data_IF_079595657954
#
_entry.id   IF_079595657954
#
_cell.length_a   1.000
_cell.length_b   1.000
_cell.length_c   1.000
_cell.angle_alpha   90.00
_cell.angle_beta   90.00
_cell.angle_gamma   90.00
#
_symmetry.space_group_name_H-M   'P 1'
#
loop_
_entity.id
_entity.type
_entity.pdbx_description
1 polymer ?
#
# COMPACT_ATOMS: atom_id res chain seq x y z
N UNK A 1 -9.98 -0.05 19.15
CA UNK A 1 -10.85 -0.65 20.27
C UNK A 1 -11.87 0.84 20.08
N UNK A 2 -13.22 0.88 19.77
CA UNK A 2 -14.12 1.56 19.31
C UNK A 2 -14.51 2.38 20.65
N UNK A 3 -14.53 2.43 21.79
CA UNK A 3 -14.98 3.17 22.85
C UNK A 3 -13.73 3.93 24.03
N UNK A 4 -12.85 4.39 23.65
CA UNK A 4 -11.84 4.18 24.32
C UNK A 4 -11.36 5.77 24.62
N UNK A 5 -11.91 6.55 25.22
CA UNK A 5 -12.43 8.19 25.77
C UNK A 5 -10.79 8.43 26.16
N UNK A 6 -9.59 7.56 26.42
CA UNK A 6 -8.60 8.59 27.22
C UNK A 6 -7.44 7.73 25.77
N UNK A 7 -6.52 8.81 25.66
CA UNK A 7 -5.18 8.18 24.66
C UNK A 7 -4.30 7.22 25.53
N UNK A 8 -4.07 7.54 26.74
CA UNK A 8 -3.47 7.01 27.65
C UNK A 8 -3.45 5.05 27.50
N UNK A 9 -5.25 5.02 28.21
CA UNK A 9 -5.79 3.69 27.76
C UNK A 9 -5.33 2.95 26.20
N UNK A 10 -5.51 3.85 25.33
CA UNK A 10 -5.57 2.98 23.83
C UNK A 10 -3.56 2.71 23.92
N UNK A 11 -2.78 3.67 24.34
CA UNK A 11 -1.47 3.86 24.35
C UNK A 11 -1.27 1.79 25.06
N UNK A 12 -1.51 1.86 26.38
CA UNK A 12 -1.54 0.76 27.34
C UNK A 12 -2.13 -0.50 26.62
N UNK A 13 -3.44 -0.45 25.74
CA UNK A 13 -4.14 -1.44 25.73
C UNK A 13 -3.10 -1.79 24.27
N UNK A 14 -2.13 -1.32 23.58
CA UNK A 14 -1.91 -1.54 22.16
C UNK A 14 -0.35 -1.93 22.26
N UNK A 15 0.17 -1.59 23.74
CA UNK A 15 1.47 -2.22 23.86
C UNK A 15 1.30 -3.66 24.46
N UNK A 16 -0.10 -3.66 25.21
CA UNK A 16 -0.46 -5.04 25.94
C UNK A 16 -0.70 -6.37 24.55
N UNK A 17 -0.95 -5.71 23.64
CA UNK A 17 -1.46 -6.48 22.11
C UNK A 17 -0.29 -7.15 21.76
N UNK A 18 0.70 -6.09 21.87
CA UNK A 18 1.95 -5.96 20.97
C UNK A 18 2.90 -7.29 21.66
N UNK A 19 3.00 -7.29 23.35
CA UNK A 19 3.27 -7.90 23.95
C UNK A 19 2.65 -9.46 23.71
N UNK A 20 1.53 -9.42 23.73
CA UNK A 20 0.81 -11.00 23.50
C UNK A 20 1.14 -11.28 22.11
N UNK A 21 1.35 -10.56 21.03
CA UNK A 21 1.70 -10.79 19.77
C UNK A 21 3.61 -11.74 19.91
N UNK A 22 3.65 -11.26 20.37
CA UNK A 22 5.26 -11.65 20.49
C UNK A 22 5.45 -12.59 21.36
N UNK A 23 4.94 -12.92 22.66
CA UNK A 23 4.66 -13.73 23.08
C UNK A 23 4.05 -15.36 22.65
N UNK A 24 3.00 -14.98 21.83
CA UNK A 24 2.03 -16.27 20.94
C UNK A 24 2.40 -16.00 19.21
N UNK A 25 3.75 -15.46 19.14
CA UNK A 25 4.07 -15.68 17.20
C UNK A 25 5.03 -16.93 17.41
N UNK A 26 4.64 -17.85 16.10
CA UNK A 26 5.44 -18.98 16.29
C UNK A 26 5.31 -18.96 14.50
N UNK A 27 6.64 -18.74 14.03
CA UNK A 27 7.44 -18.45 12.61
C UNK A 27 6.76 -19.85 11.73
N UNK A 28 6.04 -19.45 10.92
CA UNK A 28 5.37 -20.60 9.74
C UNK A 28 6.38 -21.15 8.83
N UNK A 29 7.42 -19.81 8.64
CA UNK A 29 8.69 -20.08 7.97
C UNK A 29 9.78 -21.07 8.10
N UNK A 30 9.89 -21.55 9.35
CA UNK A 30 11.18 -21.90 10.05
C UNK A 30 10.44 -23.49 10.36
N UNK A 31 11.07 -24.30 10.83
CA UNK A 31 10.66 -26.05 11.33
C UNK A 31 10.90 -25.58 12.68
N UNK A 32 10.16 -26.27 13.25
CA UNK A 32 9.97 -26.29 14.78
C UNK A 32 11.07 -26.87 15.68
N UNK A 33 11.93 -27.41 15.13
CA UNK A 33 13.51 -27.88 15.48
C UNK A 33 14.31 -27.23 15.46
N UNK A 34 13.92 -25.96 14.50
CA UNK A 34 15.07 -24.52 14.12
C UNK A 34 14.41 -23.79 14.77
N UNK A 35 13.21 -23.57 15.35
CA UNK A 35 12.70 -22.54 16.37
C UNK A 35 13.06 -22.92 17.83
N UNK A 36 12.34 -23.67 18.35
CA UNK A 36 12.93 -23.82 19.40
C UNK A 36 13.62 -23.46 20.18
N UNK A 37 15.15 -23.48 19.81
CA UNK A 37 15.86 -23.41 20.51
C UNK A 37 16.61 -21.57 20.65
N UNK A 38 16.08 -20.82 19.80
CA UNK A 38 16.14 -19.59 19.31
C UNK A 38 14.70 -18.68 19.67
N UNK A 39 13.86 -19.71 20.18
CA UNK A 39 12.74 -18.59 20.30
C UNK A 39 12.20 -17.54 21.47
N UNK A 40 12.79 -17.96 22.86
CA UNK A 40 12.82 -17.26 24.06
C UNK A 40 13.88 -15.87 23.77
N UNK A 41 14.83 -16.04 23.17
CA UNK A 41 16.16 -15.21 22.86
C UNK A 41 15.45 -14.14 21.85
N UNK A 42 15.28 -14.91 20.68
CA UNK A 42 14.27 -14.03 19.78
C UNK A 42 12.83 -12.91 19.99
N UNK A 43 11.80 -13.57 20.68
CA UNK A 43 10.80 -12.44 21.60
C UNK A 43 11.81 -11.48 22.92
N UNK A 44 12.73 -11.97 23.40
CA UNK A 44 13.34 -10.97 23.90
C UNK A 44 13.75 -9.81 23.46
N UNK A 45 14.45 -10.14 22.16
CA UNK A 45 14.80 -9.03 21.34
C UNK A 45 13.80 -8.28 21.12
N UNK A 46 12.35 -8.44 20.30
CA UNK A 46 11.30 -8.26 19.84
C UNK A 46 11.07 -7.31 21.00
N UNK A 47 10.45 -7.47 22.08
CA UNK A 47 10.42 -6.90 23.50
C UNK A 47 10.83 -5.55 23.55
N UNK A 48 12.23 -5.56 23.57
CA UNK A 48 12.85 -4.92 23.78
C UNK A 48 13.25 -3.78 22.62
N UNK A 49 12.88 -3.87 21.73
CA UNK A 49 12.58 -3.00 19.88
C UNK A 49 10.89 -1.97 20.83
N UNK A 50 10.15 -2.46 21.49
CA UNK A 50 9.17 -1.42 22.16
C UNK A 50 8.41 -1.37 21.00
N UNK A 51 7.89 -2.62 20.66
CA UNK A 51 6.62 -2.15 19.54
C UNK A 51 5.07 -1.49 20.15
N UNK A 52 4.73 -0.90 18.97
CA UNK A 52 4.05 0.51 19.38
C UNK A 52 2.26 -0.39 19.43
N UNK A 53 2.44 -1.27 18.31
CA UNK A 53 1.02 -2.10 18.03
C UNK A 53 1.56 -3.63 17.60
N UNK A 54 0.42 -4.29 17.24
CA UNK A 54 0.61 -5.88 16.93
C UNK A 54 1.05 -6.00 16.02
N UNK A 55 0.83 -4.76 14.63
CA UNK A 55 1.67 -4.90 13.74
C UNK A 55 2.71 -5.05 13.49
N UNK A 56 3.89 -4.22 14.03
CA UNK A 56 4.74 -3.82 14.35
C UNK A 56 5.59 -4.75 15.25
N UNK A 57 5.07 -5.71 16.48
CA UNK A 57 5.19 -6.82 17.10
C UNK A 57 5.80 -7.44 16.43
N UNK A 58 4.80 -8.34 15.16
CA UNK A 58 4.42 -9.30 14.53
C UNK A 58 5.92 -9.09 13.29
N UNK A 59 6.09 -7.80 12.91
CA UNK A 59 7.03 -7.69 11.65
C UNK A 59 8.69 -7.75 12.26
N UNK A 60 8.58 -7.27 13.62
CA UNK A 60 9.76 -7.28 14.25
C UNK A 60 10.35 -8.92 14.21
N UNK A 61 9.17 -9.71 14.90
CA UNK A 61 9.21 -11.19 15.08
C UNK A 61 9.84 -11.79 13.84
N UNK A 62 8.55 -11.51 12.56
CA UNK A 62 9.04 -12.00 11.02
C UNK A 62 10.75 -11.40 10.50
N UNK A 63 11.19 -10.81 11.16
CA UNK A 63 12.53 -9.98 10.90
C UNK A 63 13.70 -11.15 11.58
N UNK A 64 13.18 -10.86 12.64
CA UNK A 64 13.84 -10.98 13.84
C UNK A 64 14.11 -13.26 13.50
N UNK A 65 13.40 -13.52 14.03
CA UNK A 65 13.41 -14.92 13.45
C UNK A 65 14.23 -15.54 12.35
N UNK A 66 14.27 -15.24 11.17
CA UNK A 66 14.93 -15.23 10.29
C UNK A 66 16.01 -14.91 10.16
N UNK A 67 16.86 -13.92 10.79
CA UNK A 67 18.06 -13.64 10.98
C UNK A 67 18.68 -14.85 12.15
N UNK A 68 18.01 -14.68 13.18
CA UNK A 68 18.38 -15.93 14.21
C UNK A 68 18.60 -17.15 13.92
N UNK A 69 17.86 -17.69 13.62
CA UNK A 69 17.74 -18.64 12.61
C UNK A 69 18.89 -19.00 11.95
N UNK A 70 19.21 -18.28 10.72
CA UNK A 70 20.12 -18.39 9.90
C UNK A 70 21.46 -18.31 10.98
N UNK A 71 21.84 -17.07 11.49
CA UNK A 71 23.16 -16.84 12.44
C UNK A 71 23.51 -18.26 13.46
N UNK A 72 22.01 -18.84 14.07
CA UNK A 72 22.47 -19.98 15.11
C UNK A 72 23.18 -20.90 14.22
N UNK A 73 22.29 -21.22 13.08
CA UNK A 73 23.03 -22.49 11.69
C UNK A 73 24.27 -22.50 11.53
N UNK A 74 24.53 -21.21 11.05
CA UNK A 74 25.97 -20.40 10.79
C UNK A 74 26.60 -20.73 12.26
N UNK A 75 26.18 -21.25 13.71
CA UNK A 75 27.39 -21.18 14.93
C UNK A 75 27.16 -20.77 15.19
N UNK A 76 26.69 -18.93 15.39
CA UNK A 76 27.05 -18.07 16.16
C UNK A 76 26.25 -17.95 17.42
N UNK A 77 26.62 -17.50 18.80
CA UNK A 77 26.22 -17.91 19.20
C UNK A 77 25.02 -16.85 19.72
N UNK A 78 23.67 -17.17 20.47
CA UNK A 78 22.60 -16.36 20.77
C UNK A 78 23.09 -15.29 22.05
N UNK A 79 23.75 -14.37 21.49
CA UNK A 79 24.33 -12.74 21.83
C UNK A 79 24.20 -12.23 20.50
N UNK A 80 22.99 -10.91 21.04
CA UNK A 80 22.82 -9.86 20.53
C UNK A 80 23.91 -8.86 19.96
N UNK A 81 24.83 -8.77 20.32
CA UNK A 81 25.94 -8.25 20.02
C UNK A 81 26.88 -9.03 19.19
N UNK A 82 26.95 -10.26 19.17
CA UNK A 82 27.47 -11.22 18.04
C UNK A 82 26.52 -11.08 16.84
N UNK A 83 25.10 -11.57 17.04
CA UNK A 83 24.37 -11.47 15.63
C UNK A 83 24.04 -10.15 15.10
N UNK A 84 23.87 -9.42 15.96
CA UNK A 84 23.32 -7.78 15.05
C UNK A 84 24.17 -7.20 14.86
N UNK A 85 26.09 -7.29 14.20
CA UNK A 85 26.60 -6.54 13.75
C UNK A 85 27.04 -5.98 12.28
N UNK A 86 27.18 -4.86 12.10
CA UNK A 86 27.21 -4.52 10.51
C UNK A 86 27.71 -5.49 9.32
N UNK A 87 29.04 -6.37 9.48
CA UNK A 87 28.92 -7.36 8.73
C UNK A 87 28.26 -8.81 8.95
N UNK A 88 27.84 -9.20 10.10
CA UNK A 88 26.64 -10.43 10.18
C UNK A 88 25.44 -9.93 9.44
N UNK A 89 24.80 -8.68 9.47
CA UNK A 89 23.78 -8.59 8.92
C UNK A 89 23.51 -8.51 7.72
N UNK A 90 24.80 -8.01 6.93
CA UNK A 90 25.17 -7.61 5.48
C UNK A 90 25.44 -9.17 4.79
N UNK A 91 26.15 -10.38 5.78
CA UNK A 91 26.08 -11.51 4.97
C UNK A 91 24.72 -12.42 5.28
N UNK A 92 24.43 -12.15 6.33
CA UNK A 92 22.60 -12.40 6.04
C UNK A 92 21.90 -12.08 4.75
N UNK A 93 21.84 -10.50 4.81
CA UNK A 93 21.56 -10.52 3.35
C UNK A 93 21.70 -10.11 2.10
N UNK A 94 23.34 -10.70 2.03
CA UNK A 94 23.55 -11.53 1.03
C UNK A 94 23.54 -12.73 0.81
N UNK A 95 23.51 -13.97 1.55
CA UNK A 95 23.78 -15.34 1.46
C UNK A 95 22.13 -15.54 2.43
N UNK A 96 22.20 -15.18 3.45
CA UNK A 96 20.87 -16.08 4.22
C UNK A 96 19.49 -15.60 4.03
N UNK A 97 19.17 -14.27 3.28
CA UNK A 97 18.19 -13.85 1.99
C UNK A 97 18.27 -13.62 0.98
N UNK A 98 19.19 -14.50 0.63
CA UNK A 98 19.41 -14.38 -1.47
C UNK A 98 18.36 -14.93 -1.74
N UNK A 99 17.16 -15.61 -1.30
CA UNK A 99 15.75 -16.11 -2.04
C UNK A 99 14.74 -15.22 -2.00
N UNK A 100 15.12 -13.93 -1.32
CA UNK A 100 14.20 -12.46 -1.46
C UNK A 100 14.43 -12.03 -3.20
N UNK A 101 13.16 -11.52 -3.85
CA UNK A 101 13.47 -10.23 -4.73
C UNK A 101 14.56 -9.00 -4.06
N UNK A 102 15.20 -8.37 -5.09
CA UNK A 102 15.83 -7.24 -4.13
C UNK A 102 15.04 -6.23 -3.58
N UNK A 103 13.99 -5.20 -3.90
CA UNK A 103 13.58 -5.00 -3.23
C UNK A 103 13.09 -5.58 -1.55
N UNK A 104 12.80 -6.83 -1.55
CA UNK A 104 12.58 -7.43 -0.34
C UNK A 104 13.79 -7.52 0.45
N UNK A 105 14.74 -7.46 -0.39
CA UNK A 105 16.55 -7.78 0.25
C UNK A 105 16.81 -6.35 0.95
N UNK A 106 16.88 -5.15 0.14
CA UNK A 106 16.41 -3.70 0.30
C UNK A 106 15.90 -3.68 1.97
N UNK A 107 14.45 -3.60 1.74
CA UNK A 107 13.28 -3.59 2.69
C UNK A 107 13.77 -4.04 3.91
N UNK A 108 14.38 -5.25 4.33
CA UNK A 108 15.23 -6.31 5.40
C UNK A 108 16.45 -5.92 5.82
N UNK A 109 17.23 -5.77 5.16
CA UNK A 109 18.46 -4.96 5.18
C UNK A 109 17.76 -3.46 6.15
N UNK A 110 17.37 -2.87 5.48
CA UNK A 110 16.86 -1.27 6.19
C UNK A 110 15.90 -1.84 8.03
N UNK A 111 15.32 -2.56 7.74
CA UNK A 111 14.59 -2.89 9.09
C UNK A 111 15.80 -4.04 9.75
N UNK A 112 16.21 -4.53 9.55
CA UNK A 112 18.11 -5.14 10.45
C UNK A 112 18.25 -3.99 11.12
N UNK A 113 19.24 -3.23 9.88
CA UNK A 113 20.40 -1.97 10.36
C UNK A 113 19.33 -1.10 11.38
N UNK A 114 18.19 -0.99 11.12
CA UNK A 114 17.49 -0.29 12.35
C UNK A 114 17.44 -0.66 14.05
N UNK A 115 16.60 -2.45 13.66
CA UNK A 115 16.54 -3.23 14.72
C UNK A 115 18.22 -2.96 15.75
N UNK A 116 19.21 -3.63 14.75
CA UNK A 116 20.74 -3.82 15.07
C UNK A 116 20.86 -2.45 15.73
N UNK A 117 20.84 -1.37 15.67
CA UNK A 117 21.09 -0.15 16.74
C UNK A 117 20.42 -0.37 17.35
N UNK A 118 19.07 -0.72 17.47
CA UNK A 118 18.45 -0.39 18.78
C UNK A 118 18.63 -1.53 20.19
N UNK A 119 19.12 -2.71 19.33
CA UNK A 119 19.87 -4.10 19.95
C UNK A 119 20.84 -4.13 20.90
N UNK A 120 22.02 -3.67 20.07
CA UNK A 120 23.17 -3.50 20.05
C UNK A 120 23.96 -1.97 20.94
N UNK A 121 24.92 -2.18 21.63
CA UNK A 121 25.44 -1.56 22.42
C UNK A 121 27.09 -1.60 21.94
N UNK A 122 27.68 -2.45 21.50
CA UNK A 122 28.78 -2.12 21.22
C UNK A 122 29.25 -2.78 19.86
N UNK A 123 28.09 -2.80 19.20
CA UNK A 123 28.65 -3.22 17.52
C UNK A 123 29.12 -1.86 16.71
N UNK A 124 29.64 -2.02 16.22
CA UNK A 124 30.40 -0.75 15.37
C UNK A 124 29.57 -0.25 13.98
N UNK A 125 28.35 0.10 14.72
CA UNK A 125 27.37 0.54 13.70
C UNK A 125 27.59 2.22 13.85
N UNK A 126 27.45 2.97 12.43
CA UNK A 126 27.09 4.20 12.13
C UNK A 126 25.90 4.57 12.28
N UNK A 127 26.28 6.27 12.54
CA UNK A 127 24.88 6.70 12.71
C UNK A 127 24.12 6.57 12.02
N UNK A 128 22.83 6.32 12.06
CA UNK A 128 21.59 6.55 10.91
C UNK A 128 21.74 7.55 10.18
N UNK A 129 22.02 7.53 8.66
CA UNK A 129 22.51 8.68 8.15
C UNK A 129 20.81 9.50 7.90
N UNK A 130 21.07 10.80 7.65
CA UNK A 130 20.04 11.38 7.83
C UNK A 130 18.84 11.03 6.82
N UNK A 131 17.89 10.79 7.58
CA UNK A 131 16.64 10.41 6.37
C UNK A 131 16.41 11.56 5.38
N UNK A 132 17.14 11.15 3.87
CA UNK A 132 16.59 11.67 2.63
C UNK A 132 15.26 11.22 2.69
N UNK A 133 14.28 11.87 3.22
CA UNK A 133 12.49 12.02 2.06
C UNK A 133 13.10 11.85 1.06
N UNK A 134 13.16 10.55 0.25
CA UNK A 134 12.87 10.34 -0.87
C UNK A 134 11.98 10.76 -1.30
N UNK A 135 12.11 11.91 -2.28
CA UNK A 135 10.86 12.66 -3.18
C UNK A 135 10.02 11.41 -3.86
N UNK A 136 9.37 10.45 -3.11
CA UNK A 136 8.34 9.91 -3.69
C UNK A 136 7.27 10.35 -4.56
N UNK A 137 7.34 11.60 -5.46
CA UNK A 137 5.98 12.11 -6.69
C UNK A 137 5.04 10.38 -6.76
N UNK A 138 4.22 11.15 -6.45
CA UNK A 138 3.29 10.12 -7.49
C UNK A 138 2.86 10.88 -8.93
N UNK A 139 3.60 10.19 -9.95
CA UNK A 139 3.45 10.88 -10.94
C UNK A 139 1.93 9.93 -11.97
N UNK A 140 0.99 11.24 -12.30
CA UNK A 140 0.05 10.31 -13.20
C UNK A 140 0.39 10.07 -14.34
N UNK A 141 -0.64 8.92 -15.05
CA UNK A 141 -0.50 8.50 -16.34
C UNK A 141 -0.51 9.53 -17.23
N UNK A 142 -0.03 9.25 -18.64
CA UNK A 142 -0.29 10.29 -19.74
C UNK A 142 -1.11 9.73 -20.20
N UNK A 143 -1.78 10.67 -21.59
CA UNK A 143 -2.91 10.20 -22.02
C UNK A 143 -2.41 8.73 -22.99
N UNK A 144 -1.27 8.32 -23.45
CA UNK A 144 -0.82 7.33 -24.32
C UNK A 144 -0.66 6.07 -23.14
N UNK A 145 -0.13 6.40 -21.74
CA UNK A 145 -0.42 5.14 -21.18
C UNK A 145 -1.52 5.03 -21.13
N UNK A 146 -2.76 5.77 -20.59
CA UNK A 146 -4.01 5.45 -20.01
C UNK A 146 -4.40 4.58 -21.04
N UNK A 147 -4.68 4.52 -22.33
CA UNK A 147 -5.02 4.40 -23.91
C UNK A 147 -4.59 2.97 -23.81
N UNK A 148 -3.25 2.70 -23.59
CA UNK A 148 -2.64 1.50 -23.68
C UNK A 148 -3.21 0.68 -22.62
N UNK A 149 -3.10 1.11 -21.43
CA UNK A 149 -3.30 0.36 -20.24
C UNK A 149 -5.28 -0.26 -20.76
N UNK A 150 -6.25 0.76 -21.16
CA UNK A 150 -7.07 0.54 -21.94
C UNK A 150 -7.21 -0.54 -22.82
N UNK A 151 -6.44 -0.75 -23.87
CA UNK A 151 -5.94 -1.40 -24.78
C UNK A 151 -5.50 -2.93 -24.00
N UNK A 152 -4.60 -3.21 -23.56
CA UNK A 152 -4.57 -4.40 -22.95
C UNK A 152 -6.11 -4.42 -22.02
N UNK A 153 -6.31 -4.45 -20.90
CA UNK A 153 -7.19 -4.90 -20.70
C UNK A 153 -8.45 -5.26 -21.28
N UNK A 154 -8.86 -4.55 -22.87
CA UNK A 154 -9.59 -6.00 -23.73
C UNK A 154 -8.68 -6.85 -24.37
N UNK A 155 -7.47 -6.84 -24.77
CA UNK A 155 -7.13 -8.03 -24.66
C UNK A 155 -6.59 -8.84 -23.96
N UNK A 156 -7.29 -9.59 -23.14
CA UNK A 156 -6.84 -10.47 -22.22
C UNK A 156 -7.53 -11.83 -22.67
N UNK A 157 -6.94 -12.85 -22.40
CA UNK A 157 -7.01 -14.11 -23.04
C UNK A 157 -8.51 -14.89 -22.45
N UNK A 158 -8.73 -14.08 -21.17
CA UNK A 158 -10.32 -14.87 -20.51
C UNK A 158 -11.26 -13.97 -20.32
N UNK A 159 -12.65 -13.80 -20.47
CA UNK A 159 -13.58 -12.75 -20.08
C UNK A 159 -13.18 -12.64 -18.82
N UNK A 160 -12.74 -13.43 -17.41
CA UNK A 160 -12.71 -13.04 -16.21
C UNK A 160 -11.64 -12.10 -15.99
N UNK A 161 -10.41 -12.04 -16.41
CA UNK A 161 -9.24 -11.39 -16.54
C UNK A 161 -9.48 -10.25 -17.22
N UNK A 162 -10.32 -9.61 -18.22
CA UNK A 162 -11.01 -8.72 -19.22
C UNK A 162 -11.83 -7.95 -18.05
N UNK A 163 -12.87 -8.46 -17.53
CA UNK A 163 -13.21 -8.11 -16.75
C UNK A 163 -12.65 -7.56 -15.40
N UNK A 164 -11.75 -8.51 -14.78
CA UNK A 164 -10.98 -7.64 -13.52
C UNK A 164 -10.19 -6.73 -13.71
N UNK A 165 -9.56 -6.62 -14.80
CA UNK A 165 -8.67 -5.33 -15.04
C UNK A 165 -9.26 -3.89 -15.44
N UNK A 166 -10.49 -4.28 -16.57
CA UNK A 166 -11.55 -3.08 -17.09
C UNK A 166 -12.23 -2.42 -15.76
N UNK A 167 -12.67 -3.80 -14.70
CA UNK A 167 -13.27 -3.53 -13.11
C UNK A 167 -11.73 -2.10 -12.64
N UNK A 168 -10.74 -2.61 -12.66
CA UNK A 168 -9.75 -2.14 -11.95
C UNK A 168 -9.34 -0.55 -12.71
N UNK A 169 -9.27 -0.25 -13.56
CA UNK A 169 -9.37 0.72 -14.18
C UNK A 169 -10.47 1.26 -14.63
N UNK A 170 -11.69 1.37 -14.43
CA UNK A 170 -12.67 1.94 -14.17
C UNK A 170 -13.12 2.52 -12.57
N UNK A 171 -12.71 1.90 -11.80
CA UNK A 171 -12.66 1.91 -10.34
C UNK A 171 -11.33 3.52 -10.40
N UNK A 172 -10.22 2.73 -10.89
CA UNK A 172 -9.22 3.94 -10.43
C UNK A 172 -8.93 5.44 -11.91
N UNK A 173 -9.40 5.10 -12.56
CA UNK A 173 -9.41 6.44 -13.66
C UNK A 173 -10.93 6.95 -13.91
N UNK A 174 -11.69 6.23 -13.24
CA UNK A 174 -13.55 6.77 -13.60
C UNK A 174 -14.06 7.50 -12.31
N UNK A 175 -13.40 6.56 -11.52
CA UNK A 175 -13.93 6.46 -9.94
C UNK A 175 -13.23 7.45 -8.93
N UNK A 176 -11.52 7.02 -9.09
CA UNK A 176 -10.75 7.38 -8.24
C UNK A 176 -10.71 6.69 -6.84
N UNK A 177 -11.15 5.81 -6.73
CA UNK A 177 -11.43 5.17 -5.52
C UNK A 177 -9.87 5.09 -5.19
N UNK A 178 -9.82 4.78 -3.56
CA UNK A 178 -8.68 4.93 -2.50
C UNK A 178 -8.57 3.48 -2.94
N UNK A 179 -7.31 3.10 -2.81
CA UNK A 179 -6.86 2.14 -3.01
C UNK A 179 -7.45 0.87 -2.34
N UNK A 180 -7.83 0.81 -0.86
CA UNK A 180 -8.26 0.27 -0.03
C UNK A 180 -10.06 0.11 0.45
N UNK A 181 -10.54 0.77 -0.35
CA UNK A 181 -11.86 0.99 -0.55
C UNK A 181 -12.21 0.35 -1.98
N UNK A 182 -11.31 0.04 -3.16
CA UNK A 182 -11.76 -0.72 -4.26
C UNK A 182 -12.25 -2.79 -3.44
N UNK A 183 -11.44 -2.81 -2.74
CA UNK A 183 -11.33 -4.30 -2.69
C UNK A 183 -13.06 -4.66 -1.84
N UNK A 184 -13.62 -3.65 -1.31
CA UNK A 184 -14.82 -3.77 -0.54
C UNK A 184 -16.16 -3.39 -0.98
N UNK A 185 -15.89 -2.91 -2.44
CA UNK A 185 -16.92 -2.32 -3.21
C UNK A 185 -17.86 -3.05 -3.80
N UNK A 186 -19.05 -3.17 -4.20
CA UNK A 186 -19.48 -4.35 -4.66
C UNK A 186 -20.78 -3.83 -5.76
N UNK A 187 -21.40 -4.18 -6.48
CA UNK A 187 -22.39 -3.89 -7.62
C UNK A 187 -23.48 -3.29 -6.84
N UNK A 188 -24.00 -3.50 -5.50
CA UNK A 188 -24.80 -3.12 -4.51
C UNK A 188 -24.77 -1.52 -4.55
N UNK A 189 -23.11 -0.89 -4.63
CA UNK A 189 -22.85 0.30 -4.42
C UNK A 189 -23.09 1.10 -5.79
N UNK A 190 -23.35 0.60 -7.12
CA UNK A 190 -23.19 1.14 -8.39
C UNK A 190 -25.30 1.94 -8.07
N UNK A 191 -25.46 3.08 -8.37
CA UNK A 191 -26.68 3.53 -8.23
C UNK A 191 -26.67 4.82 -9.27
N UNK A 192 -28.06 5.26 -9.78
CA UNK A 192 -27.78 6.03 -10.97
C UNK A 192 -28.54 7.44 -10.36
N UNK A 193 -27.91 8.07 -10.20
CA UNK A 193 -28.22 9.70 -9.55
C UNK A 193 -28.25 10.40 -10.71
N UNK A 194 -29.43 11.63 -11.09
CA UNK A 194 -29.50 12.39 -11.84
C UNK A 194 -29.12 12.27 -13.47
N UNK A 195 -29.36 10.74 -14.24
CA UNK A 195 -29.23 10.15 -15.08
C UNK A 195 -27.67 9.70 -15.37
N UNK A 196 -26.56 10.14 -14.45
CA UNK A 196 -25.21 9.66 -14.20
C UNK A 196 -25.23 8.44 -13.46
N UNK A 197 -24.31 7.23 -14.31
CA UNK A 197 -24.13 6.16 -13.26
C UNK A 197 -22.60 6.85 -11.86
N UNK A 198 -23.04 6.39 -10.74
CA UNK A 198 -22.30 6.83 -9.32
C UNK A 198 -21.96 5.64 -8.91
N UNK A 199 -20.96 5.86 -7.95
CA UNK A 199 -20.75 4.76 -7.12
C UNK A 199 -20.57 5.27 -5.48
N UNK A 200 -21.56 4.38 -4.77
CA UNK A 200 -21.51 4.65 -2.97
C UNK A 200 -19.99 4.48 -2.48
N UNK A 201 -19.01 5.06 -1.93
CA UNK A 201 -18.03 4.81 -1.00
C UNK A 201 -18.89 4.59 0.24
N UNK A 202 -18.80 3.54 1.06
CA UNK A 202 -18.82 3.40 2.68
C UNK A 202 -17.78 3.85 3.19
N UNK A 203 -17.97 3.99 4.69
CA UNK A 203 -17.25 4.19 5.82
C UNK A 203 -16.85 5.00 6.27
N UNK A 204 -15.40 6.00 7.12
CA UNK A 204 -15.03 6.97 7.53
C UNK A 204 -15.13 7.92 6.62
N UNK A 205 -14.95 8.51 5.32
CA UNK A 205 -15.12 9.42 4.57
C UNK A 205 -16.24 9.03 3.51
N UNK A 206 -17.12 8.40 3.93
CA UNK A 206 -18.86 8.23 2.79
C UNK A 206 -19.18 8.88 2.08
N UNK A 207 -19.07 8.68 0.59
CA UNK A 207 -19.40 10.16 -0.65
C UNK A 207 -20.43 9.13 -1.55
N UNK A 208 -20.70 9.54 -2.32
CA UNK A 208 -21.01 9.45 -3.48
C UNK A 208 -20.19 9.66 -4.46
N UNK A 209 -19.74 8.84 -5.42
CA UNK A 209 -19.33 9.76 -6.96
C UNK A 209 -19.17 9.77 -8.30
N UNK A 210 -19.45 10.29 -9.07
CA UNK A 210 -19.74 10.39 -10.60
C UNK A 210 -18.67 9.27 -10.99
N UNK A 211 -19.24 8.51 -11.85
CA UNK A 211 -18.26 7.69 -12.68
C UNK A 211 -17.86 8.44 -13.90
N UNK A 212 -16.66 9.05 -14.83
CA UNK A 212 -16.37 9.36 -15.40
C UNK A 212 -16.37 8.61 -16.89
N UNK A 213 -16.71 8.93 -17.71
CA UNK A 213 -16.77 8.35 -18.84
C UNK A 213 -15.31 8.15 -19.69
N UNK A 214 -14.94 7.30 -20.41
CA UNK A 214 -15.90 6.13 -20.66
C UNK A 214 -15.72 4.98 -19.98
N UNK A 215 -15.83 4.99 -18.17
CA UNK A 215 -16.07 4.00 -17.60
C UNK A 215 -17.20 3.45 -17.08
N UNK A 216 -17.99 4.77 -17.22
CA UNK A 216 -19.40 4.55 -16.47
C UNK A 216 -19.91 3.59 -17.09
N UNK A 217 -20.01 2.96 -18.59
CA UNK A 217 -20.09 2.13 -19.61
C UNK A 217 -19.46 0.83 -18.90
N UNK A 218 -18.41 1.02 -18.38
CA UNK A 218 -17.72 -0.45 -17.52
C UNK A 218 -18.55 -1.02 -16.40
N UNK A 219 -18.51 -0.12 -15.99
CA UNK A 219 -19.09 -0.05 -13.96
C UNK A 219 -20.40 -0.48 -14.01
N UNK A 220 -21.21 0.14 -15.34
CA UNK A 220 -22.89 -0.10 -15.17
C UNK A 220 -23.07 -1.53 -16.02
N UNK A 221 -22.18 -2.41 -17.01
CA UNK A 221 -21.98 -3.00 -17.62
C UNK A 221 -21.97 -4.10 -16.58
N UNK A 222 -20.57 -4.07 -15.91
CA UNK A 222 -20.41 -5.24 -14.10
C UNK A 222 -21.39 -5.32 -13.42
N UNK A 223 -22.23 -3.89 -12.98
CA UNK A 223 -23.25 -4.15 -12.50
C UNK A 223 -24.89 -4.73 -12.39
N UNK A 224 -24.85 -4.56 -13.72
CA UNK A 224 -25.72 -5.60 -14.79
C UNK A 224 -25.51 -7.39 -15.05
N UNK A 225 -24.86 -7.06 -15.21
CA UNK A 225 -23.70 -8.51 -15.63
C UNK A 225 -23.70 -9.41 -14.11
N UNK A 226 -23.14 -8.69 -13.47
CA UNK A 226 -22.93 -9.93 -12.08
C UNK A 226 -23.47 -9.39 -10.67
N UNK A 227 -24.58 -9.06 -10.30
CA UNK A 227 -25.53 -8.17 -9.16
C UNK A 227 -25.25 -9.23 -7.83
N UNK A 228 -24.45 -7.81 -6.74
CA UNK A 228 -24.42 -8.78 -5.84
C UNK A 228 -22.59 -8.98 -5.61
N UNK A 229 -22.01 -9.38 -6.79
CA UNK A 229 -21.24 -8.96 -6.66
C UNK A 229 -19.75 -8.48 -6.18
N UNK A 230 -18.53 -8.37 -5.73
CA UNK A 230 -17.08 -7.02 -6.11
C UNK A 230 -17.41 -6.53 -7.48
N UNK A 231 -17.60 -5.40 -7.85
CA UNK A 231 -17.24 -4.56 -8.48
C UNK A 231 -15.66 -5.65 -9.16
N UNK A 232 -14.78 -5.33 -8.54
CA UNK A 232 -13.66 -5.64 -8.82
C UNK A 232 -13.41 -7.83 -9.52
N UNK A 233 -14.49 -8.65 -8.84
CA UNK A 233 -14.76 -9.42 -9.75
C UNK A 233 -13.69 -10.55 -8.82
N UNK A 234 -13.11 -10.10 -7.29
CA UNK A 234 -11.78 -10.71 -7.06
C UNK A 234 -12.20 -10.51 -5.70
N UNK A 235 -12.13 -11.47 -4.71
CA UNK A 235 -12.23 -11.27 -2.80
C UNK A 235 -11.22 -11.81 -2.84
N UNK A 236 -10.07 -10.90 -2.23
CA UNK A 236 -8.85 -11.59 -1.46
C UNK A 236 -9.21 -11.58 -0.06
N UNK A 237 -8.52 -12.53 0.67
CA UNK A 237 -8.84 -12.70 1.97
C UNK A 237 -8.11 -11.30 2.79
N UNK A 238 -8.93 -11.22 3.91
CA UNK A 238 -8.41 -10.40 4.29
C UNK A 238 -6.71 -10.23 4.87
N UNK A 239 -6.00 -11.09 4.93
CA UNK A 239 -4.26 -11.08 5.39
C UNK A 239 -3.36 -10.92 4.22
N UNK A 240 -4.64 -10.89 3.29
CA UNK A 240 -3.74 -11.23 1.81
C UNK A 240 -2.99 -9.04 1.73
N UNK A 241 -1.87 -9.10 1.93
CA UNK A 241 -1.00 -8.46 1.88
C UNK A 241 -0.67 -8.02 0.34
N UNK A 242 -0.99 -8.36 -0.71
CA UNK A 242 -0.64 -8.59 -1.89
C UNK A 242 -1.79 -8.47 -2.88
N UNK A 243 -3.27 -7.76 -2.65
CA UNK A 243 -4.03 -8.26 -3.32
C UNK A 243 -4.41 -7.69 -4.88
N UNK A 244 -2.79 -6.42 -5.63
CA UNK A 244 -2.91 -6.20 -6.42
C UNK A 244 -2.20 -6.79 -7.19
N UNK A 245 -0.97 -7.48 -6.71
CA UNK A 245 -0.52 -8.51 -7.43
C UNK A 245 -0.73 -9.62 -7.53
N UNK A 246 -1.66 -10.05 -6.44
CA UNK A 246 -2.71 -11.26 -6.71
C UNK A 246 -3.92 -11.48 -7.84
N UNK A 247 -4.11 -10.16 -7.91
CA UNK A 247 -5.41 -9.84 -9.31
C UNK A 247 -4.94 -9.72 -10.50
N UNK A 248 -3.31 -8.92 -10.39
CA UNK A 248 -2.86 -9.51 -11.88
C UNK A 248 -1.83 -10.38 -11.96
N UNK A 249 -1.78 -11.52 -11.03
CA UNK A 249 -1.22 -12.57 -11.48
C UNK A 249 -1.40 -13.28 -12.84
N UNK A 250 -2.61 -13.38 -12.96
CA UNK A 250 -3.00 -14.32 -13.88
C UNK A 250 -3.66 -12.97 -15.21
N UNK A 251 -2.87 -11.62 -15.31
CA UNK A 251 -3.30 -10.64 -16.11
C UNK A 251 -2.39 -10.19 -16.97
N UNK A 252 -2.42 -10.34 -18.68
CA UNK A 252 -1.35 -10.65 -19.66
C UNK A 252 -0.75 -9.17 -20.13
N UNK A 253 0.13 -8.83 -19.11
CA UNK A 253 0.94 -7.19 -19.56
C UNK A 253 2.00 -7.44 -20.09
N UNK A 254 1.77 -7.03 -21.71
CA UNK A 254 2.66 -6.85 -22.38
C UNK A 254 3.96 -5.79 -21.88
N UNK A 255 5.61 -5.89 -22.65
CA UNK A 255 6.05 -5.46 -21.80
C UNK A 255 6.03 -3.74 -22.28
N UNK A 256 5.64 -3.32 -23.19
CA UNK A 256 5.06 -1.88 -23.50
C UNK A 256 4.17 -1.52 -22.58
N UNK A 257 3.22 -2.99 -22.05
CA UNK A 257 2.28 -2.17 -20.86
C UNK A 257 2.60 -1.00 -19.88
N UNK A 258 2.38 -0.04 -19.49
CA UNK A 258 2.93 1.06 -18.35
C UNK A 258 2.74 -0.21 -16.79
N UNK A 259 3.22 0.19 -15.74
CA UNK A 259 3.25 -0.68 -14.55
C UNK A 259 1.74 0.02 -13.90
N UNK A 260 1.27 -1.13 -13.86
CA UNK A 260 -0.26 -0.71 -13.39
C UNK A 260 -0.02 -0.30 -11.46
N UNK A 261 -0.22 0.68 -11.05
CA UNK A 261 -0.53 1.35 -9.95
C UNK A 261 -1.61 2.07 -9.39
N UNK A 262 -2.45 1.34 -8.46
CA UNK A 262 -3.47 1.77 -8.34
C UNK A 262 -3.53 3.77 -7.70
N UNK A 263 -2.61 4.08 -6.88
CA UNK A 263 -2.34 5.28 -6.75
C UNK A 263 -2.11 6.40 -7.81
N UNK A 264 -1.43 5.83 -8.83
CA UNK A 264 -1.47 6.42 -10.15
C UNK A 264 -2.82 6.93 -10.97
N UNK A 265 -3.48 5.25 -10.82
CA UNK A 265 -4.68 5.80 -11.74
C UNK A 265 -5.45 6.36 -10.65
N UNK A 266 -5.85 6.74 -9.71
CA UNK A 266 -6.43 7.91 -8.47
C UNK A 266 -5.80 9.06 -8.61
N UNK A 267 -4.14 9.41 -9.07
CA UNK A 267 -3.59 10.64 -9.30
C UNK A 267 -4.29 11.13 -10.68
N UNK A 268 -4.21 10.24 -11.48
CA UNK A 268 -4.44 10.35 -12.82
C UNK A 268 -6.36 10.78 -13.27
N UNK A 269 -7.10 10.31 -12.30
CA UNK A 269 -8.49 11.03 -12.27
C UNK A 269 -8.55 12.20 -11.53
N UNK A 270 -7.61 12.61 -10.51
CA UNK A 270 -7.62 13.61 -9.77
C UNK A 270 -7.42 14.78 -10.61
N UNK A 271 -6.25 14.58 -11.58
CA UNK A 271 -5.57 15.68 -12.47
C UNK A 271 -6.46 15.51 -13.80
N UNK A 272 -7.22 14.90 -14.22
CA UNK A 272 -8.80 14.72 -15.28
C UNK A 272 -9.26 15.92 -14.72
N UNK A 273 -9.90 15.76 -13.88
CA UNK A 273 -11.16 16.91 -13.30
C UNK A 273 -10.27 17.79 -13.01
N UNK A 274 -9.52 18.37 -12.49
CA UNK A 274 -8.59 19.34 -12.40
C UNK A 274 -8.53 20.10 -13.77
N UNK A 275 -7.97 19.25 -14.84
CA UNK A 275 -7.86 19.85 -16.20
C UNK A 275 -8.99 20.54 -16.90
N UNK A 276 -10.27 19.62 -16.84
CA UNK A 276 -11.55 20.10 -16.54
C UNK A 276 -12.10 20.84 -16.48
N UNK A 277 -11.42 21.70 -15.39
CA UNK A 277 -11.47 23.20 -14.64
C UNK A 277 -12.77 22.91 -13.22
N UNK A 278 -12.60 21.77 -12.87
CA UNK A 278 -13.49 21.38 -11.68
C UNK A 278 -12.54 22.24 -10.11
N UNK A 279 -13.31 22.38 -9.49
CA UNK A 279 -12.55 23.75 -8.33
C UNK A 279 -11.98 21.98 -7.49
N UNK A 280 -10.41 23.12 -6.99
CA UNK A 280 -9.93 21.80 -6.09
C UNK A 280 -10.65 21.13 -5.10
N UNK A 281 -11.18 22.12 -4.34
CA UNK A 281 -12.54 21.46 -2.97
C UNK A 281 -13.07 20.19 -3.70
N UNK A 282 -13.86 20.33 -4.62
CA UNK A 282 -14.57 19.19 -5.26
C UNK A 282 -13.97 18.27 -5.60
N UNK A 283 -12.93 18.40 -6.05
CA UNK A 283 -12.26 17.27 -6.73
C UNK A 283 -11.72 16.41 -5.22
N UNK A 284 -11.25 17.24 -4.08
CA UNK A 284 -10.98 16.75 -2.92
C UNK A 284 -12.43 16.33 -1.92
N UNK A 285 -13.33 16.28 -2.02
CA UNK A 285 -14.43 16.41 -1.30
C UNK A 285 -14.79 14.36 -2.52
N UNK A 286 -14.49 14.96 -3.69
CA UNK A 286 -14.92 13.38 -4.24
C UNK A 286 -14.07 12.11 -4.22
N UNK A 287 -12.27 12.66 -4.24
CA UNK A 287 -11.53 12.06 -3.73
C UNK A 287 -11.34 11.59 -2.16
N UNK A 288 -12.52 12.14 -1.33
CA UNK A 288 -12.73 11.95 0.28
C UNK A 288 -11.32 11.87 0.42
N UNK A 289 -10.30 12.89 0.58
CA UNK A 289 -9.54 13.44 1.33
C UNK A 289 -9.22 14.46 2.08
N UNK A 290 -8.89 14.94 3.04
CA UNK A 290 -8.83 16.31 3.44
C UNK A 290 -7.30 17.07 3.94
N UNK A 291 -6.29 15.76 3.29
CA UNK A 291 -5.04 16.39 3.48
C UNK A 291 -4.50 16.65 1.85
N UNK A 292 -3.85 17.76 2.13
CA UNK A 292 -3.32 18.66 0.78
C UNK A 292 -1.89 17.61 0.28
N UNK A 293 -1.68 16.42 0.71
CA UNK A 293 -0.32 15.46 0.19
C UNK A 293 -0.94 15.29 -1.21
N UNK A 294 -1.76 15.18 -1.62
CA UNK A 294 -2.58 14.89 -3.05
C UNK A 294 -2.31 15.75 -4.12
N UNK A 295 -2.50 17.32 -3.64
CA UNK A 295 -2.32 17.97 -4.33
C UNK A 295 -0.55 18.34 -4.48
N UNK A 296 -0.01 18.31 -3.50
CA UNK A 296 1.27 18.49 -3.43
C UNK A 296 2.38 17.71 -4.70
N UNK A 297 1.58 16.25 -4.91
CA UNK A 297 2.11 15.83 -5.99
C UNK A 297 1.71 16.21 -7.49
N UNK A 298 0.65 17.14 -7.53
CA UNK A 298 -0.55 17.22 -8.32
C UNK A 298 0.29 18.38 -8.95
N UNK A 299 0.42 18.93 -8.65
CA UNK A 299 0.87 20.71 -8.63
C UNK A 299 1.86 20.86 -9.71
N UNK A 300 3.23 20.11 -9.90
CA UNK A 300 3.40 19.37 -11.12
C UNK A 300 2.78 19.37 -12.70
N UNK A 301 2.02 18.94 -12.39
CA UNK A 301 0.80 18.51 -13.69
C UNK A 301 -0.37 19.51 -13.99
N UNK A 302 -0.88 19.88 -12.90
CA UNK A 302 -2.42 20.97 -12.94
C UNK A 302 -1.79 21.87 -13.77
N UNK A 303 -3.29 22.12 -14.19
CA UNK A 303 -2.74 23.51 -15.42
C UNK A 303 -2.54 24.06 -15.26
N UNK A 304 -1.58 25.54 -15.50
CA UNK A 304 -1.04 26.75 -14.67
C UNK A 304 -1.96 27.81 -15.55
N UNK A 305 -2.70 28.70 -15.14
CA UNK A 305 -3.65 29.86 -15.72
C UNK A 305 -2.57 31.16 -15.97
N UNK A 306 -2.38 31.18 -17.75
CA UNK A 306 -1.81 32.12 -18.17
C UNK A 306 -1.56 33.35 -17.35
N UNK A 307 -0.57 34.35 -17.27
CA UNK A 307 -0.54 35.39 -16.25
C UNK A 307 -1.56 36.66 -16.92
N UNK A 308 -1.72 36.17 -18.47
CA UNK A 308 -2.84 37.29 -18.81
C UNK A 308 -4.47 37.15 -18.31
N UNK A 309 -4.53 35.88 -17.91
CA UNK A 309 -5.65 35.39 -17.78
C UNK A 309 -5.94 35.75 -16.22
N UNK A 310 -5.05 35.19 -15.43
CA UNK A 310 -4.52 35.43 -14.06
C UNK A 310 -5.10 37.01 -13.13
N UNK A 311 -3.97 37.93 -14.03
CA UNK A 311 -3.81 38.82 -13.47
C UNK A 311 -5.52 39.51 -13.42
N UNK A 312 -6.32 39.62 -14.23
CA UNK A 312 -7.45 40.32 -13.89
C UNK A 312 -8.21 39.61 -12.88
N UNK A 313 -8.83 38.40 -12.88
CA UNK A 313 -9.07 37.62 -11.51
C UNK A 313 -8.67 37.76 -10.16
N UNK A 314 -7.10 38.17 -10.08
CA UNK A 314 -6.20 38.40 -8.74
C UNK A 314 -6.36 39.67 -8.31
N UNK A 315 -6.86 40.44 -9.47
CA UNK A 315 -6.45 42.32 -9.49
C UNK A 315 -7.93 42.24 -8.91
N UNK A 316 -9.17 42.09 -9.44
CA UNK A 316 -10.24 42.80 -9.22
C UNK A 316 -11.10 40.82 -8.66
N UNK A 317 -11.44 41.34 -7.24
CA UNK A 317 -11.72 40.20 -6.28
C UNK A 317 -13.70 40.35 -6.40
#
# INVERSE_FOLDING_TARGET
CPDCTSRTLCVKHAAELARRSVDSYVPQALRTEDWEPIAHFTRSLALDLHPKDDRRAVEAMRTLSQVVSWAHREGLPLDRERIFTPDVIDRYIAVGAAHLSEPSRATRRADLRRFSRALTRKAPWEPEPPRMRGGYSIVPYTDAEVARLLEVSQQQRTPVQARRLEALLALGLGVGVYPKEAWSLTTEDVVVDQGYVCVRIPGEHARTVPVTAPHDEVIARIAADDPGSTILGFIAPQWDRSRLSHLLQRAELPADCPPLRTHRLRATWALAHLRAGMQINDVMNLAGVSSWKMLGYLAAFAPATAWSELLPKAARK
#
